data_IF_639173153545
#
_entry.id   IF_639173153545
#
_cell.length_a   1.000
_cell.length_b   1.000
_cell.length_c   1.000
_cell.angle_alpha   90.00
_cell.angle_beta   90.00
_cell.angle_gamma   90.00
#
_symmetry.space_group_name_H-M   'P 1'
#
loop_
_entity.id
_entity.type
_entity.pdbx_description
1 polymer ?
#
# COMPACT_ATOMS: atom_id res chain seq x y z
N UNK A 1 30.96 4.53 5.94
CA UNK A 1 30.05 3.58 4.64
C UNK A 1 28.43 3.33 5.38
N UNK A 2 27.95 4.61 5.51
CA UNK A 2 27.15 4.41 5.95
C UNK A 2 25.60 3.33 5.55
N UNK A 3 25.23 2.54 6.95
CA UNK A 3 24.74 1.26 6.52
C UNK A 3 23.00 2.34 6.69
N UNK A 4 22.45 1.97 5.52
CA UNK A 4 20.97 1.88 5.43
C UNK A 4 20.65 1.56 6.77
N UNK A 5 19.35 2.60 7.47
CA UNK A 5 19.51 1.87 8.65
C UNK A 5 18.17 0.97 8.25
N UNK A 6 18.10 -0.49 8.46
CA UNK A 6 17.18 -1.01 8.64
C UNK A 6 15.67 -0.29 9.46
N UNK A 7 14.22 -0.79 9.04
CA UNK A 7 13.16 -0.38 9.33
C UNK A 7 13.23 -1.71 10.08
N UNK A 8 13.91 -1.35 11.54
CA UNK A 8 13.25 -2.44 12.70
C UNK A 8 12.19 -2.26 13.73
N UNK A 9 11.24 -3.44 13.71
CA UNK A 9 9.80 -3.21 14.08
C UNK A 9 9.81 -3.17 15.74
N UNK A 10 8.92 -2.38 16.42
CA UNK A 10 7.85 -2.88 17.14
C UNK A 10 6.68 -3.12 16.61
N UNK A 11 6.09 -4.19 17.79
CA UNK A 11 4.75 -4.93 17.19
C UNK A 11 4.02 -4.00 18.59
N UNK A 12 2.91 -3.67 18.30
CA UNK A 12 2.18 -3.22 19.39
C UNK A 12 0.67 -3.17 18.82
N UNK A 13 -0.16 -3.81 19.89
CA UNK A 13 -1.79 -4.08 19.62
C UNK A 13 -2.42 -4.04 19.53
N UNK A 14 -2.77 -3.35 17.76
CA UNK A 14 -4.35 -3.02 17.07
C UNK A 14 -4.64 -4.25 16.23
N UNK A 15 -5.53 -4.10 15.92
CA UNK A 15 -5.88 -5.24 14.63
C UNK A 15 -4.94 -5.61 13.53
N UNK A 16 -5.01 -7.29 13.59
CA UNK A 16 -3.97 -7.76 12.94
C UNK A 16 -4.29 -7.96 12.02
N UNK A 17 -3.52 -7.70 10.93
CA UNK A 17 -3.25 -7.47 9.20
C UNK A 17 -4.01 -8.00 8.91
N UNK A 18 -4.35 -9.30 9.00
CA UNK A 18 -5.84 -10.47 8.65
C UNK A 18 -6.73 -9.88 8.43
N UNK A 19 -7.55 -8.84 9.71
CA UNK A 19 -8.49 -8.90 10.12
C UNK A 19 -8.49 -7.06 8.83
N UNK A 20 -7.54 -6.52 9.18
CA UNK A 20 -7.78 -5.85 7.93
C UNK A 20 -7.48 -5.28 6.89
N UNK A 21 -6.65 -6.93 6.48
CA UNK A 21 -7.00 -7.53 4.91
C UNK A 21 -8.54 -8.03 4.18
N UNK A 22 -8.97 -9.01 5.69
CA UNK A 22 -10.16 -9.64 5.60
C UNK A 22 -11.42 -8.30 5.53
N UNK A 23 -10.78 -7.45 5.95
CA UNK A 23 -12.09 -6.47 6.65
C UNK A 23 -11.89 -5.50 4.68
N UNK A 24 -11.25 -5.29 4.06
CA UNK A 24 -10.83 -4.71 2.73
C UNK A 24 -11.61 -5.98 1.55
N UNK A 25 -10.83 -6.96 1.67
CA UNK A 25 -11.83 -8.38 0.72
C UNK A 25 -13.40 -8.48 0.83
N UNK A 26 -13.47 -8.63 2.25
CA UNK A 26 -15.22 -8.74 2.69
C UNK A 26 -15.89 -7.49 2.08
N UNK A 27 -15.61 -6.38 2.05
CA UNK A 27 -16.00 -5.16 1.83
C UNK A 27 -15.99 -4.81 0.60
N UNK A 28 -15.18 -5.19 -0.47
CA UNK A 28 -15.16 -5.19 -1.95
C UNK A 28 -15.98 -5.99 -2.20
N UNK A 29 -16.14 -7.34 -1.98
CA UNK A 29 -17.28 -7.56 -2.30
C UNK A 29 -19.21 -7.39 -2.15
N UNK A 30 -19.28 -7.02 -1.41
CA UNK A 30 -20.45 -5.96 -0.56
C UNK A 30 -20.91 -4.49 -1.50
N UNK A 31 -20.19 -4.37 -2.32
CA UNK A 31 -20.28 -3.18 -3.47
C UNK A 31 -21.57 -3.46 -4.25
N UNK A 32 -22.14 -4.60 -4.61
CA UNK A 32 -23.54 -4.75 -5.24
C UNK A 32 -24.47 -4.53 -4.65
N UNK A 33 -24.31 -4.96 -3.03
CA UNK A 33 -25.78 -6.09 -2.41
C UNK A 33 -25.91 -4.54 -1.24
N UNK A 34 -25.47 -3.77 -1.15
CA UNK A 34 -25.68 -3.21 0.15
C UNK A 34 -27.11 -1.59 -0.51
N UNK A 35 -26.93 -1.49 -1.87
CA UNK A 35 -28.27 -0.85 -2.41
C UNK A 35 -29.73 -1.36 -2.43
N UNK A 36 -29.55 -2.60 -2.26
CA UNK A 36 -30.57 -3.66 -2.57
C UNK A 36 -31.26 -3.12 -1.03
N UNK A 37 -30.89 -2.91 0.06
CA UNK A 37 -31.05 -2.81 1.29
C UNK A 37 -31.30 -1.48 2.18
N UNK A 38 -31.70 -0.68 1.84
CA UNK A 38 -31.68 0.43 1.80
C UNK A 38 -33.86 1.03 1.75
N UNK A 39 -34.29 0.55 0.81
CA UNK A 39 -35.45 0.53 0.21
C UNK A 39 -37.03 0.18 1.36
N UNK A 40 -36.27 -0.49 1.97
CA UNK A 40 -37.55 -1.73 2.62
C UNK A 40 -37.78 -1.27 4.19
N UNK A 41 -38.38 -0.42 4.20
CA UNK A 41 -39.03 -0.04 6.08
C UNK A 41 -39.96 -1.48 6.80
N UNK A 42 -39.11 -1.69 7.80
CA UNK A 42 -39.70 -3.07 8.24
C UNK A 42 -41.09 -2.52 8.40
N UNK A 43 -42.34 -3.53 7.96
CA UNK A 43 -43.31 -4.25 9.49
C UNK A 43 -43.45 -5.20 9.37
N UNK A 44 -43.68 -5.75 10.60
CA UNK A 44 -43.91 -6.45 11.55
C UNK A 44 -44.36 -8.62 10.83
N UNK A 45 -43.30 -9.33 11.27
CA UNK A 45 -43.92 -10.62 11.86
C UNK A 45 -44.32 -11.55 10.81
N UNK A 46 -43.93 -12.77 10.43
CA UNK A 46 -44.08 -14.15 10.68
C UNK A 46 -43.11 -15.30 10.35
N UNK A 47 -43.60 -15.96 10.99
CA UNK A 47 -42.55 -17.55 10.83
C UNK A 47 -42.34 -18.80 9.58
N UNK A 48 -41.63 -19.25 9.38
CA UNK A 48 -41.48 -20.58 9.26
C UNK A 48 -41.11 -21.37 8.06
N UNK A 49 -39.92 -22.40 8.55
CA UNK A 49 -39.59 -23.74 7.64
C UNK A 49 -38.30 -23.42 6.49
N UNK A 50 -37.44 -24.61 6.15
CA UNK A 50 -36.79 -25.75 6.58
C UNK A 50 -35.40 -25.57 5.98
N UNK A 51 -34.33 -26.32 6.41
CA UNK A 51 -33.26 -27.04 5.62
C UNK A 51 -33.09 -27.04 4.16
N UNK A 52 -32.27 -26.84 3.58
CA UNK A 52 -30.44 -27.88 3.44
C UNK A 52 -29.43 -27.40 2.81
N UNK A 53 -28.75 -28.86 3.31
CA UNK A 53 -27.31 -28.79 3.12
C UNK A 53 -26.55 -28.51 1.83
N UNK A 54 -25.49 -28.10 2.64
CA UNK A 54 -24.13 -28.33 1.20
C UNK A 54 -22.79 -28.57 1.51
N UNK A 55 -22.36 -29.00 1.22
CA UNK A 55 -21.04 -29.81 1.27
C UNK A 55 -19.78 -28.48 0.85
N UNK A 56 -18.79 -28.42 1.80
CA UNK A 56 -17.76 -27.64 1.19
C UNK A 56 -16.23 -28.74 1.22
N UNK A 57 -16.20 -27.72 -0.20
CA UNK A 57 -14.71 -27.82 -1.08
C UNK A 57 -13.59 -27.24 -0.35
N UNK A 58 -12.24 -28.11 0.96
CA UNK A 58 -11.64 -27.51 1.19
C UNK A 58 -10.50 -27.31 0.28
N UNK A 59 -10.06 -26.38 0.16
CA UNK A 59 -8.20 -26.35 -0.44
C UNK A 59 -7.92 -24.82 -1.10
N UNK A 60 -8.20 -23.75 -0.95
CA UNK A 60 -7.20 -22.44 -1.22
C UNK A 60 -6.49 -22.32 -0.29
N UNK A 61 -5.15 -22.73 -0.36
CA UNK A 61 -4.38 -22.06 0.72
C UNK A 61 -4.36 -20.56 0.27
N UNK A 62 -5.37 -19.64 1.21
CA UNK A 62 -5.76 -18.54 1.64
C UNK A 62 -3.48 -18.15 1.51
N UNK A 63 -3.36 -16.76 1.00
CA UNK A 63 -2.00 -16.38 0.99
C UNK A 63 -1.77 -15.81 2.37
N UNK A 64 -0.71 -16.21 3.62
CA UNK A 64 -0.49 -15.78 4.49
C UNK A 64 -0.76 -14.35 4.80
N UNK A 65 -2.12 -13.59 5.19
CA UNK A 65 -2.17 -12.37 5.35
C UNK A 65 -1.45 -11.88 6.60
N UNK A 66 -0.56 -12.40 7.27
CA UNK A 66 -0.45 -11.74 8.52
C UNK A 66 1.38 -11.09 7.97
N UNK A 67 2.16 -11.60 6.34
CA UNK A 67 2.72 -11.17 5.76
C UNK A 67 2.56 -9.69 5.45
N UNK A 68 1.46 -9.24 4.80
CA UNK A 68 0.90 -7.86 3.94
C UNK A 68 1.56 -6.87 4.90
N UNK A 69 2.47 -5.99 4.42
CA UNK A 69 2.72 -5.07 4.60
C UNK A 69 2.30 -3.14 3.63
N UNK A 70 1.56 -2.54 4.34
CA UNK A 70 1.04 -1.33 3.21
C UNK A 70 1.58 -0.43 3.61
N UNK A 71 1.50 0.66 3.14
CA UNK A 71 1.85 2.17 2.71
C UNK A 71 0.70 2.87 2.74
N UNK A 72 1.03 4.17 2.97
CA UNK A 72 0.10 5.34 2.75
C UNK A 72 0.28 6.75 2.15
N UNK A 73 -0.45 7.56 1.37
CA UNK A 73 -0.15 8.46 1.06
C UNK A 73 -0.27 9.66 1.90
N UNK A 74 0.56 10.38 2.46
CA UNK A 74 -0.08 11.28 3.01
C UNK A 74 -0.17 12.72 2.47
N UNK A 75 -1.28 13.62 2.90
CA UNK A 75 -2.08 14.46 2.49
C UNK A 75 -0.90 15.78 2.42
N UNK A 76 0.06 15.72 3.50
CA UNK A 76 0.32 17.07 4.20
C UNK A 76 1.82 17.20 3.07
N UNK A 77 2.63 16.12 2.72
CA UNK A 77 3.49 16.43 1.72
C UNK A 77 3.40 15.37 0.26
N UNK A 78 2.43 14.64 0.53
CA UNK A 78 1.91 14.28 -1.30
C UNK A 78 3.24 12.74 -0.99
N UNK A 79 4.32 12.23 0.32
CA UNK A 79 4.91 11.68 0.35
C UNK A 79 4.16 9.98 0.77
N UNK A 80 4.84 9.04 0.80
CA UNK A 80 4.64 7.51 0.84
C UNK A 80 5.47 7.20 2.22
N UNK A 81 4.30 6.74 3.39
CA UNK A 81 4.82 6.08 5.02
C UNK A 81 4.59 4.73 5.30
N UNK A 82 5.02 4.42 5.45
CA UNK A 82 4.64 2.77 6.21
C UNK A 82 3.48 3.09 6.97
N UNK A 83 2.37 1.92 6.87
CA UNK A 83 1.19 1.96 7.88
C UNK A 83 2.04 1.30 8.98
N UNK A 84 1.92 1.50 10.35
CA UNK A 84 2.00 0.61 11.27
C UNK A 84 0.58 0.24 12.12
N UNK A 85 -0.63 0.98 11.63
CA UNK A 85 -1.80 0.63 11.78
C UNK A 85 -3.05 1.07 11.11
N UNK A 86 -3.85 0.37 11.04
CA UNK A 86 -4.99 1.09 10.58
C UNK A 86 -6.00 1.35 11.87
N UNK A 87 -6.69 2.60 12.43
CA UNK A 87 -7.44 2.33 13.30
C UNK A 87 -8.54 2.87 13.29
N UNK A 88 -9.36 3.22 12.30
CA UNK A 88 -10.68 3.08 11.84
C UNK A 88 -10.91 3.39 10.50
N UNK A 89 -12.32 2.95 10.04
CA UNK A 89 -12.25 3.82 8.65
C UNK A 89 -14.24 4.41 8.71
N UNK A 90 -14.16 5.64 7.48
CA UNK A 90 -15.39 5.93 7.65
C UNK A 90 -16.20 5.76 5.75
N UNK A 91 -17.36 6.05 5.83
CA UNK A 91 -17.79 6.52 4.16
C UNK A 91 -18.14 7.91 4.03
N UNK A 92 -17.43 8.89 3.00
CA UNK A 92 -18.20 10.04 2.99
C UNK A 92 -19.28 10.07 2.31
N UNK A 93 -19.92 10.79 2.00
CA UNK A 93 -21.15 11.12 1.51
C UNK A 93 -21.63 10.70 0.05
N UNK A 94 -19.87 11.02 -0.45
CA UNK A 94 -19.46 10.52 -1.87
C UNK A 94 -19.80 9.62 -2.25
N UNK A 95 -19.67 8.44 -1.38
CA UNK A 95 -19.53 7.06 -1.41
C UNK A 95 -17.88 6.56 -1.19
N UNK A 96 -16.91 7.65 -1.12
CA UNK A 96 -15.73 7.48 -0.53
C UNK A 96 -15.80 6.92 0.32
N UNK A 97 -14.30 5.61 0.43
CA UNK A 97 -14.24 4.97 1.74
C UNK A 97 -12.80 5.80 2.08
N UNK A 98 -12.41 6.24 3.62
CA UNK A 98 -11.42 6.69 3.81
C UNK A 98 -11.24 5.51 5.49
N UNK A 99 -10.27 5.61 5.29
CA UNK A 99 -9.63 5.07 6.96
C UNK A 99 -8.11 6.04 7.59
N UNK A 100 -8.51 5.78 8.83
CA UNK A 100 -7.34 6.61 9.81
C UNK A 100 -6.08 5.67 9.62
N UNK A 101 -5.34 6.44 9.22
CA UNK A 101 -4.19 5.77 9.51
C UNK A 101 -2.78 6.35 10.47
N UNK A 102 -2.46 5.38 11.05
CA UNK A 102 -0.76 5.77 12.27
C UNK A 102 -0.04 5.26 10.98
N UNK A 103 1.33 6.19 10.79
CA UNK A 103 2.19 5.67 10.38
C UNK A 103 3.67 5.36 11.59
N UNK A 104 4.74 4.47 10.82
CA UNK A 104 5.22 4.05 11.68
C UNK A 104 6.45 5.22 11.64
N UNK A 105 6.90 5.62 13.08
CA UNK A 105 7.72 6.53 13.70
C UNK A 105 7.29 7.94 13.76
N UNK A 106 5.84 7.72 14.09
CA UNK A 106 4.85 8.72 14.20
C UNK A 106 3.75 8.43 15.56
N UNK A 107 3.43 9.31 15.84
CA UNK A 107 2.34 9.28 17.03
C UNK A 107 1.58 10.09 16.96
N UNK A 108 0.13 9.94 17.52
CA UNK A 108 -1.26 10.09 17.60
C UNK A 108 -1.50 11.20 16.93
N UNK A 109 -0.73 12.26 17.34
CA UNK A 109 -0.91 13.60 16.55
C UNK A 109 -0.80 13.99 15.29
N UNK A 110 -0.28 13.10 14.90
CA UNK A 110 0.39 12.54 13.49
C UNK A 110 -0.80 11.91 12.32
N UNK A 111 -1.85 11.09 13.00
CA UNK A 111 -2.69 10.03 12.32
C UNK A 111 -3.78 10.96 11.39
N UNK A 112 -3.72 10.03 10.39
CA UNK A 112 -4.87 10.91 8.85
C UNK A 112 -5.73 9.92 8.43
N UNK A 113 -6.76 10.39 8.28
CA UNK A 113 -7.71 9.85 7.19
C UNK A 113 -7.00 10.15 5.77
N UNK A 114 -7.13 8.62 4.97
CA UNK A 114 -6.59 8.51 3.44
C UNK A 114 -7.32 8.25 2.87
N UNK A 115 -7.35 8.14 1.41
CA UNK A 115 -8.55 7.95 0.68
C UNK A 115 -8.47 6.03 0.37
N UNK A 116 -8.95 5.28 0.81
CA UNK A 116 -8.59 4.00 0.22
C UNK A 116 -7.95 3.59 -1.36
N UNK A 117 -8.20 3.83 -1.42
CA UNK A 117 -8.33 3.69 -3.35
C UNK A 117 -7.10 4.33 -3.90
N UNK A 118 -7.08 5.69 -3.26
CA UNK A 118 -6.19 6.84 -3.60
C UNK A 118 -5.06 6.54 -3.22
N UNK A 119 -5.00 6.63 -1.99
CA UNK A 119 -3.88 6.81 -0.74
C UNK A 119 -3.41 5.61 0.13
N UNK A 120 -4.09 4.28 0.03
CA UNK A 120 -3.38 3.11 0.51
C UNK A 120 -3.28 2.12 -0.87
N UNK A 121 -2.02 1.62 -0.73
CA UNK A 121 -1.15 0.15 -1.58
C UNK A 121 -0.84 -0.69 -0.53
N UNK A 122 0.17 -1.77 -0.88
CA UNK A 122 0.49 -2.38 -0.72
C UNK A 122 2.34 -1.84 -0.67
N UNK A 123 2.84 -2.10 0.31
CA UNK A 123 4.54 -1.71 0.39
C UNK A 123 4.70 -1.94 -0.73
N UNK A 124 5.54 -1.40 -1.33
CA UNK A 124 6.99 -1.30 -2.35
C UNK A 124 7.94 -2.05 -1.53
N UNK A 125 8.58 -2.65 -2.87
CA UNK A 125 9.27 -3.44 -2.73
C UNK A 125 10.84 -3.12 -3.02
N UNK A 126 11.99 -3.01 -2.07
CA UNK A 126 13.31 -2.70 -2.40
C UNK A 126 13.95 -3.59 -3.87
N UNK A 127 14.16 -3.22 -4.57
CA UNK A 127 14.80 -3.70 -5.59
C UNK A 127 16.67 -4.42 -5.48
N UNK A 128 16.89 -5.44 -5.22
CA UNK A 128 17.89 -5.80 -5.63
C UNK A 128 19.13 -5.97 -6.47
N UNK A 129 20.29 -6.18 -6.60
CA UNK A 129 21.47 -5.52 -7.74
C UNK A 129 21.01 -6.24 -8.70
N UNK A 130 20.87 -7.36 -8.90
CA UNK A 130 20.78 -8.16 -9.56
C UNK A 130 18.89 -8.25 -10.50
N UNK A 131 18.21 -7.19 -9.50
CA UNK A 131 17.04 -6.69 -10.74
C UNK A 131 16.73 -6.12 -11.32
N UNK A 132 18.03 -4.90 -11.23
CA UNK A 132 17.97 -3.56 -12.27
C UNK A 132 18.06 -4.14 -13.44
N UNK A 133 17.93 -5.06 -14.43
CA UNK A 133 17.41 -5.12 -15.56
C UNK A 133 15.80 -5.23 -15.53
N UNK A 134 14.99 -5.67 -14.61
CA UNK A 134 13.50 -5.86 -14.60
C UNK A 134 13.41 -4.31 -14.85
N UNK A 135 13.21 -3.68 -14.03
CA UNK A 135 13.36 -1.70 -14.68
C UNK A 135 13.33 -1.49 -15.88
N UNK A 136 12.20 -0.80 -16.45
CA UNK A 136 12.23 -0.19 -17.76
C UNK A 136 11.67 1.24 -17.85
N UNK A 137 11.98 1.60 -18.78
CA UNK A 137 11.33 3.08 -19.04
C UNK A 137 10.11 3.42 -19.04
N UNK A 138 9.25 3.97 -18.50
CA UNK A 138 8.02 4.15 -18.09
C UNK A 138 7.55 3.64 -16.97
N UNK A 139 8.33 2.72 -16.46
CA UNK A 139 8.55 1.98 -14.88
C UNK A 139 7.64 3.32 -13.81
N UNK A 140 6.82 3.27 -13.24
CA UNK A 140 5.95 3.68 -11.69
C UNK A 140 7.38 3.05 -10.82
N UNK A 141 7.60 4.01 -9.88
CA UNK A 141 8.59 3.16 -9.00
C UNK A 141 8.61 4.52 -7.73
N UNK A 142 8.88 3.87 -6.62
CA UNK A 142 8.92 4.09 -4.92
C UNK A 142 9.78 4.81 -5.22
N UNK A 143 10.53 5.86 -5.32
CA UNK A 143 11.38 6.70 -5.06
C UNK A 143 12.24 7.35 -4.22
N UNK A 144 12.88 7.06 -2.66
CA UNK A 144 13.55 7.89 -2.16
C UNK A 144 14.52 8.86 -2.15
N UNK A 145 13.95 10.31 -1.87
CA UNK A 145 14.12 11.64 -2.08
C UNK A 145 15.02 11.86 -1.17
N UNK A 146 16.73 12.10 -1.31
CA UNK A 146 17.39 12.58 0.14
C UNK A 146 17.66 14.28 -0.24
N UNK A 147 17.11 14.98 0.40
CA UNK A 147 17.49 16.55 0.20
C UNK A 147 17.61 16.74 2.05
N UNK A 148 18.52 17.73 2.33
CA UNK A 148 19.41 18.28 3.46
C UNK A 148 18.74 17.96 4.74
N UNK A 149 17.52 18.46 4.47
CA UNK A 149 16.63 17.92 6.17
C UNK A 149 15.65 17.02 5.89
N UNK A 150 15.51 16.32 4.41
CA UNK A 150 14.50 15.69 4.24
C UNK A 150 14.50 14.34 3.69
N UNK A 151 14.13 13.04 3.93
CA UNK A 151 14.55 11.65 3.55
C UNK A 151 13.05 11.02 3.25
N UNK A 152 12.94 11.12 2.16
CA UNK A 152 11.13 10.99 2.25
C UNK A 152 10.90 9.85 0.82
N UNK A 153 9.77 9.13 0.74
CA UNK A 153 9.71 8.44 -0.58
C UNK A 153 8.22 9.16 -1.36
N UNK A 154 8.65 9.53 -2.41
CA UNK A 154 7.96 10.02 -3.88
C UNK A 154 7.18 8.88 -4.83
N UNK A 155 6.23 8.81 -5.35
CA UNK A 155 6.56 7.88 -6.86
C UNK A 155 7.12 9.13 -7.87
N UNK A 156 7.29 8.47 -8.45
CA UNK A 156 7.99 8.72 -9.90
C UNK A 156 8.48 7.78 -11.15
N UNK A 157 8.46 8.25 -12.26
CA UNK A 157 8.31 7.46 -13.44
C UNK A 157 10.48 7.25 -13.89
N UNK A 158 10.32 6.49 -14.22
CA UNK A 158 11.21 6.39 -15.05
C UNK A 158 11.25 6.69 -16.10
N UNK A 159 12.39 7.75 -16.50
CA UNK A 159 12.60 8.37 -17.79
C UNK A 159 13.53 7.92 -19.08
N UNK A 160 15.01 7.76 -18.27
CA UNK A 160 16.06 7.46 -18.84
C UNK A 160 16.65 6.27 -18.24
N UNK A 161 17.28 4.89 -18.81
CA UNK A 161 18.29 3.99 -17.92
C UNK A 161 20.10 4.11 -18.57
N UNK A 162 20.78 4.58 -17.95
CA UNK A 162 22.40 4.38 -18.21
C UNK A 162 22.57 2.68 -17.71
N UNK A 163 23.01 2.07 -18.58
CA UNK A 163 22.86 1.07 -17.73
C UNK A 163 24.54 0.80 -17.70
N UNK A 164 25.30 0.18 -16.98
CA UNK A 164 26.41 0.18 -16.65
C UNK A 164 27.19 -1.37 -16.41
N UNK A 165 28.52 -1.84 -16.73
CA UNK A 165 28.91 -3.19 -16.06
C UNK A 165 29.05 -2.68 -14.90
N UNK A 166 28.03 -4.13 -14.13
CA UNK A 166 28.16 -4.59 -12.68
C UNK A 166 28.19 -5.80 -12.41
N UNK A 167 28.29 -6.70 -11.04
CA UNK A 167 27.80 -7.88 -10.37
C UNK A 167 26.93 -7.79 -9.96
N UNK A 168 27.00 -8.97 -9.22
CA UNK A 168 25.56 -9.24 -7.85
C UNK A 168 26.30 -8.11 -6.90
N UNK A 169 27.00 -7.91 -6.14
CA UNK A 169 27.89 -7.12 -5.22
C UNK A 169 27.14 -5.96 -5.26
N UNK A 170 26.74 -4.95 -6.57
CA UNK A 170 26.38 -3.65 -6.24
C UNK A 170 26.31 -3.27 -7.80
N UNK A 171 24.87 -2.95 -7.64
CA UNK A 171 24.25 -2.09 -9.33
C UNK A 171 24.88 -0.97 -9.63
N UNK A 172 25.55 -0.58 -10.83
CA UNK A 172 26.27 0.91 -10.97
C UNK A 172 25.27 1.27 -11.88
N UNK A 173 24.08 1.19 -12.54
CA UNK A 173 23.53 1.68 -13.27
C UNK A 173 22.85 3.23 -12.79
N UNK A 174 22.52 3.89 -13.68
CA UNK A 174 21.83 5.24 -13.64
C UNK A 174 20.74 5.44 -14.31
N UNK A 175 19.40 5.87 -13.36
CA UNK A 175 18.23 5.82 -13.21
C UNK A 175 17.95 7.32 -13.13
N UNK A 176 17.35 8.21 -14.24
CA UNK A 176 16.70 9.25 -14.90
C UNK A 176 15.43 8.99 -14.19
N UNK A 177 14.62 9.45 -12.94
CA UNK A 177 13.44 10.07 -12.90
C UNK A 177 13.08 11.16 -13.01
N UNK A 178 11.68 11.03 -13.07
CA UNK A 178 10.77 12.78 -13.16
C UNK A 178 10.04 11.61 -11.90
N UNK A 179 10.03 12.80 -10.78
CA UNK A 179 9.05 12.47 -9.83
C UNK A 179 7.78 13.63 -9.70
N UNK A 180 6.17 12.70 -9.30
CA UNK A 180 4.94 12.75 -10.08
C UNK A 180 4.42 14.16 -9.10
N UNK A 181 5.01 14.70 -8.21
CA UNK A 181 4.55 15.42 -6.93
C UNK A 181 5.21 17.18 -6.97
N UNK A 182 5.79 17.11 -7.95
CA UNK A 182 6.81 18.25 -8.40
C UNK A 182 7.40 18.21 -9.83
N UNK A 183 7.04 17.52 -10.70
CA UNK A 183 7.54 17.35 -12.15
C UNK A 183 9.43 17.45 -11.80
N UNK A 184 10.36 17.43 -11.10
CA UNK A 184 11.63 17.63 -10.77
C UNK A 184 12.25 16.15 -11.63
N UNK A 185 13.45 16.31 -12.22
CA UNK A 185 13.86 15.34 -12.62
C UNK A 185 15.09 15.01 -11.35
N UNK A 186 15.51 13.40 -11.36
CA UNK A 186 17.02 13.36 -10.90
C UNK A 186 17.26 11.88 -10.83
N UNK A 187 18.76 12.04 -11.36
CA UNK A 187 19.85 10.69 -11.31
C UNK A 187 20.22 10.15 -10.41
N UNK A 188 19.32 8.89 -10.37
CA UNK A 188 19.53 7.83 -9.14
C UNK A 188 19.82 7.08 -9.27
N UNK A 189 20.88 6.21 -8.04
CA UNK A 189 21.30 4.50 -8.15
C UNK A 189 19.83 3.62 -7.90
N UNK A 190 19.93 2.82 -7.91
CA UNK A 190 19.07 1.19 -7.84
C UNK A 190 18.48 1.23 -6.36
N UNK A 191 19.23 1.87 -5.42
CA UNK A 191 19.20 1.01 -3.67
C UNK A 191 18.05 2.55 -3.59
N UNK A 192 17.82 3.53 -4.45
CA UNK A 192 16.60 4.49 -3.85
C UNK A 192 15.66 4.38 -4.64
N UNK A 193 15.18 3.02 -5.32
CA UNK A 193 14.39 2.87 -6.02
C UNK A 193 13.72 1.51 -5.61
N UNK A 194 11.90 1.59 -5.29
CA UNK A 194 11.95 0.41 -4.89
C UNK A 194 10.50 -0.30 -6.05
N UNK A 195 10.37 -1.32 -6.34
CA UNK A 195 9.32 -1.47 -7.12
C UNK A 195 7.92 -1.50 -6.73
N UNK A 196 6.82 -1.31 -7.26
CA UNK A 196 5.54 -1.25 -7.16
C UNK A 196 4.89 -2.60 -6.86
N UNK A 197 4.51 -3.17 -6.16
CA UNK A 197 3.36 -4.17 -6.26
C UNK A 197 2.51 -3.97 -7.22
N UNK A 198 2.06 -5.38 -7.64
CA UNK A 198 1.16 -5.52 -8.70
C UNK A 198 -0.04 -5.69 -8.29
N UNK A 199 -0.03 -6.12 -6.78
CA UNK A 199 -1.38 -5.69 -6.65
C UNK A 199 -2.23 -4.69 -5.45
N UNK A 200 -3.18 -4.19 -6.80
CA UNK A 200 -4.00 -2.58 -6.41
C UNK A 200 -4.71 -3.55 -4.92
N UNK A 201 -5.06 -2.49 -4.61
CA UNK A 201 -6.01 -3.53 -3.20
C UNK A 201 -7.92 -2.50 -3.96
#
# INVERSE_FOLDING_TARGET
MERLRPRERQVFSGFTKAEVHNWFQNRLQDFPKIEKRMTEIPKACTSNKTQESSQVPEGEKSPDLSELEFEARSSKDGAWYDVAMFLTHRFLSSGEAEVRVRFVGFGAEEDEWVNIKQAVRERSVPLEHSECQKVKVGDLVLCFQERRDQAIYYDAHIIEIQRRMHDIRGCRCLFLVRYDHDSTEEKVRLRRLCRRSTHQL
#
